data_IF_476175831015
#
_entry.id   IF_476175831015
#
_cell.length_a   1.000
_cell.length_b   1.000
_cell.length_c   1.000
_cell.angle_alpha   90.00
_cell.angle_beta   90.00
_cell.angle_gamma   90.00
#
_symmetry.space_group_name_H-M   'P 1'
#
loop_
_entity.id
_entity.type
_entity.pdbx_description
1 polymer ?
#
# COMPACT_ATOMS: atom_id res chain seq x y z
N UNK A 1 8.34 28.27 -13.45
CA UNK A 1 7.55 26.93 -12.95
C UNK A 1 6.23 26.49 -13.39
N UNK A 2 6.40 25.38 -14.69
CA UNK A 2 5.13 25.15 -14.98
C UNK A 2 3.87 25.19 -14.32
N UNK A 3 2.91 26.26 -14.64
CA UNK A 3 1.61 25.92 -13.29
C UNK A 3 0.86 24.32 -13.89
N UNK A 4 0.94 23.40 -12.66
CA UNK A 4 -0.08 22.38 -12.63
C UNK A 4 -1.26 22.46 -12.71
N UNK A 5 -2.31 22.05 -13.72
CA UNK A 5 -3.89 21.80 -13.35
C UNK A 5 -3.87 20.08 -12.75
N UNK A 6 -4.12 20.39 -11.16
CA UNK A 6 -4.28 19.72 -10.63
C UNK A 6 -5.75 18.71 -11.24
N UNK A 7 -6.66 19.80 -11.40
CA UNK A 7 -7.80 19.23 -11.70
C UNK A 7 -7.54 18.15 -12.59
N UNK A 8 -7.16 18.51 -14.57
CA UNK A 8 -6.49 17.80 -15.55
C UNK A 8 -6.15 16.62 -14.77
N UNK A 9 -4.93 16.96 -14.20
CA UNK A 9 -4.27 15.60 -13.68
C UNK A 9 -4.95 14.47 -12.86
N UNK A 10 -5.71 15.27 -12.08
CA UNK A 10 -6.49 13.97 -10.85
C UNK A 10 -7.65 13.29 -11.75
N UNK A 11 -8.52 14.07 -12.61
CA UNK A 11 -9.27 13.28 -14.05
C UNK A 11 -8.19 12.13 -14.71
N UNK A 12 -6.97 12.71 -15.33
CA UNK A 12 -6.31 11.98 -15.89
C UNK A 12 -5.66 10.54 -15.43
N UNK A 13 -5.84 11.01 -14.00
CA UNK A 13 -5.19 9.63 -13.23
C UNK A 13 -6.69 8.34 -12.48
N UNK A 14 -7.54 9.66 -12.40
CA UNK A 14 -9.05 8.40 -12.22
C UNK A 14 -9.60 7.96 -13.52
N UNK A 15 -9.23 7.79 -14.79
CA UNK A 15 -8.77 7.71 -15.95
C UNK A 15 -8.75 6.68 -16.09
N UNK A 16 -7.55 6.40 -15.83
CA UNK A 16 -6.36 5.57 -15.88
C UNK A 16 -6.22 4.41 -14.95
N UNK A 17 -6.46 5.08 -13.50
CA UNK A 17 -7.13 3.81 -12.47
C UNK A 17 -8.27 2.98 -12.87
N UNK A 18 -9.62 3.92 -13.46
CA UNK A 18 -10.29 2.87 -14.06
C UNK A 18 -10.43 2.25 -14.88
N UNK A 19 -9.52 2.71 -16.48
CA UNK A 19 -9.05 1.67 -17.75
C UNK A 19 -8.36 0.65 -17.34
N UNK A 20 -7.16 0.59 -15.91
CA UNK A 20 -6.24 -0.36 -15.78
C UNK A 20 -6.92 -1.53 -14.94
N UNK A 21 -7.91 -0.94 -13.89
CA UNK A 21 -8.80 -2.48 -13.39
C UNK A 21 -9.88 -2.84 -14.77
N UNK A 22 -10.42 -2.02 -15.28
CA UNK A 22 -11.38 -3.08 -15.81
C UNK A 22 -10.49 -3.59 -17.03
N UNK A 23 -9.32 -2.75 -17.81
CA UNK A 23 -8.34 -4.40 -18.57
C UNK A 23 -7.79 -5.86 -18.21
N UNK A 24 -7.48 -5.43 -16.39
CA UNK A 24 -6.97 -6.21 -15.42
C UNK A 24 -8.16 -7.28 -15.37
N UNK A 25 -9.64 -6.78 -15.43
CA UNK A 25 -10.66 -8.11 -15.39
C UNK A 25 -10.37 -7.88 -13.31
N UNK A 26 -10.21 -6.62 -12.99
CA UNK A 26 -10.21 -6.86 -11.91
C UNK A 26 -11.77 -5.95 -10.83
N UNK A 27 -12.22 -6.76 -9.86
CA UNK A 27 -13.02 -6.63 -9.17
C UNK A 27 -12.91 -4.94 -8.23
N UNK A 28 -11.10 -4.50 -8.08
CA UNK A 28 -11.23 -3.74 -6.92
C UNK A 28 -9.56 -3.33 -6.56
N UNK A 29 -9.48 -2.68 -5.74
CA UNK A 29 -8.11 -2.22 -5.17
C UNK A 29 -7.89 -2.36 -4.02
N UNK A 30 -7.50 -3.19 -3.12
CA UNK A 30 -6.61 -3.10 -1.88
C UNK A 30 -5.64 -2.27 -1.68
N UNK A 31 -5.58 -1.38 -0.65
CA UNK A 31 -4.76 -0.59 -0.09
C UNK A 31 -4.00 -0.27 1.31
N UNK A 32 -2.65 -0.59 1.13
CA UNK A 32 -2.32 -0.30 2.38
C UNK A 32 -2.43 0.90 3.37
N UNK A 33 -3.13 1.61 4.37
CA UNK A 33 -3.10 2.78 4.86
C UNK A 33 -2.20 2.55 6.19
N UNK A 34 -1.10 3.68 5.80
CA UNK A 34 0.28 3.87 7.05
C UNK A 34 -0.76 5.21 7.99
N UNK A 35 -1.30 5.73 7.14
CA UNK A 35 -1.61 7.45 7.70
C UNK A 35 -1.10 7.89 7.32
N UNK A 36 -0.17 8.08 6.58
CA UNK A 36 0.34 8.90 5.24
C UNK A 36 -0.34 9.38 4.17
N UNK A 37 0.30 11.02 4.16
CA UNK A 37 -0.63 11.15 2.79
C UNK A 37 -0.56 10.82 1.23
N UNK A 38 0.49 10.15 0.89
CA UNK A 38 0.36 9.57 -0.39
C UNK A 38 -0.84 8.03 -0.02
N UNK A 39 -0.61 7.41 1.09
CA UNK A 39 -1.54 6.25 0.91
C UNK A 39 -3.51 6.69 1.19
N UNK A 40 -3.50 8.26 1.94
CA UNK A 40 -4.80 8.74 1.92
C UNK A 40 -5.34 9.36 0.39
N UNK A 41 -4.08 9.62 -0.81
CA UNK A 41 -4.33 10.30 -1.72
C UNK A 41 -4.65 9.15 -2.86
N UNK A 42 -3.48 8.27 -2.67
CA UNK A 42 -4.17 6.82 -3.62
C UNK A 42 -5.67 6.31 -3.50
N UNK A 43 -6.11 6.05 -2.20
CA UNK A 43 -7.35 5.54 -1.80
C UNK A 43 -8.36 6.41 -2.32
N UNK A 44 -8.33 7.85 -1.94
CA UNK A 44 -9.00 8.87 -2.69
C UNK A 44 -9.24 8.87 -4.16
N UNK A 45 -8.03 8.96 -4.72
CA UNK A 45 -8.55 8.70 -6.13
C UNK A 45 -8.83 7.58 -6.64
N UNK A 46 -8.83 6.46 -5.74
CA UNK A 46 -9.32 4.95 -6.17
C UNK A 46 -10.74 4.92 -6.01
N UNK A 47 -11.47 5.88 -5.37
CA UNK A 47 -12.91 5.48 -4.56
C UNK A 47 -13.24 6.58 -5.55
N UNK A 48 -12.61 7.80 -6.18
CA UNK A 48 -13.22 8.75 -7.17
C UNK A 48 -13.27 7.86 -8.36
N UNK A 49 -12.57 7.49 -8.55
CA UNK A 49 -12.12 6.89 -10.36
C UNK A 49 -13.38 4.96 -10.24
N UNK A 50 -13.53 4.32 -9.53
CA UNK A 50 -13.73 2.60 -9.18
C UNK A 50 -15.24 2.71 -8.15
N UNK A 51 -15.22 3.83 -7.61
CA UNK A 51 -16.42 3.53 -6.25
C UNK A 51 -15.81 2.77 -5.28
N UNK A 52 -16.42 3.31 -4.11
CA UNK A 52 -15.44 2.84 -2.48
C UNK A 52 -15.91 1.59 -2.07
N UNK A 53 -16.86 1.08 -2.53
CA UNK A 53 -17.16 -0.52 -2.56
C UNK A 53 -16.27 -1.51 -2.78
N UNK A 54 -15.62 -0.69 -4.29
CA UNK A 54 -14.26 -1.40 -4.97
C UNK A 54 -13.06 -1.34 -3.76
N UNK A 55 -13.13 -0.44 -3.01
CA UNK A 55 -11.80 -0.25 -2.17
C UNK A 55 -11.95 -0.75 -1.14
N UNK A 56 -10.75 -1.80 -0.52
CA UNK A 56 -10.52 -1.82 0.59
C UNK A 56 -9.23 -1.14 1.30
N UNK A 57 -9.08 -0.90 2.22
CA UNK A 57 -8.10 -0.43 2.97
C UNK A 57 -7.62 -1.30 4.60
N UNK A 58 -5.82 -1.45 4.18
CA UNK A 58 -5.60 -2.12 5.42
C UNK A 58 -5.00 -1.39 6.49
N UNK A 59 -5.32 -1.46 7.83
CA UNK A 59 -4.39 -1.61 9.08
C UNK A 59 -3.38 -2.34 9.17
N UNK A 60 -1.95 -2.26 8.82
CA UNK A 60 -0.61 -3.54 9.06
C UNK A 60 0.33 -2.95 9.92
N UNK A 61 -0.09 -2.45 11.45
CA UNK A 61 0.95 -2.45 12.29
C UNK A 61 2.07 -3.79 12.34
N UNK A 62 3.21 -3.36 12.65
CA UNK A 62 3.93 -3.98 12.54
C UNK A 62 5.23 -3.69 14.03
N UNK A 63 4.95 -3.71 15.44
CA UNK A 63 5.43 -3.01 16.44
C UNK A 63 5.50 -1.37 15.72
N UNK A 64 4.76 -0.99 15.45
CA UNK A 64 4.21 0.38 15.06
C UNK A 64 3.43 0.94 16.03
N UNK A 65 3.68 2.51 15.80
CA UNK A 65 2.75 3.78 16.77
C UNK A 65 1.01 3.51 16.45
N UNK A 66 0.88 3.46 17.68
CA UNK A 66 -1.30 2.95 17.78
C UNK A 66 -1.63 4.13 16.71
N UNK A 67 -0.85 5.49 16.69
CA UNK A 67 -1.57 6.24 15.74
C UNK A 67 -1.73 6.28 14.39
N UNK A 68 -0.28 5.84 14.04
CA UNK A 68 -0.13 5.37 12.27
C UNK A 68 -1.89 4.73 11.75
N UNK A 69 -2.26 3.61 12.80
CA UNK A 69 -3.24 2.64 13.02
C UNK A 69 -4.98 3.42 12.78
N UNK A 70 -4.60 4.56 14.02
CA UNK A 70 -5.66 5.82 14.31
C UNK A 70 -5.75 6.75 12.18
N UNK A 71 -4.99 6.40 12.22
CA UNK A 71 -4.82 7.84 11.21
C UNK A 71 -5.49 6.90 10.01
N UNK A 72 -4.45 5.91 9.97
CA UNK A 72 -5.73 4.96 8.63
C UNK A 72 -6.83 4.70 8.67
N UNK A 73 -7.41 4.45 9.83
CA UNK A 73 -8.64 4.05 9.81
C UNK A 73 -9.21 5.54 10.16
N UNK A 74 -9.14 6.62 10.16
CA UNK A 74 -9.68 8.12 9.92
C UNK A 74 -9.94 8.08 8.44
N UNK A 75 -9.07 7.87 7.36
CA UNK A 75 -8.76 8.04 6.31
C UNK A 75 -10.08 6.88 5.73
N UNK A 76 -10.06 5.92 6.16
CA UNK A 76 -10.71 4.62 5.72
C UNK A 76 -12.54 5.60 6.27
N UNK A 77 -12.55 5.85 7.41
CA UNK A 77 -14.17 5.94 7.62
C UNK A 77 -14.25 7.66 6.54
N UNK A 78 -13.39 8.23 6.97
CA UNK A 78 -13.96 9.52 6.16
C UNK A 78 -14.57 9.35 3.97
N UNK A 79 -13.45 8.02 3.29
CA UNK A 79 -14.09 7.77 2.09
C UNK A 79 -14.84 6.60 1.87
N UNK A 80 -15.24 6.41 3.56
CA UNK A 80 -16.45 5.14 3.62
C UNK A 80 -16.44 3.61 3.05
N UNK A 81 -14.98 3.72 3.21
CA UNK A 81 -14.29 2.13 2.42
C UNK A 81 -13.87 1.33 3.58
N UNK A 82 -14.29 -0.41 3.13
CA UNK A 82 -13.97 -1.10 4.18
C UNK A 82 -12.80 -0.99 4.84
N UNK A 83 -12.41 -1.99 6.27
CA UNK A 83 -11.21 -1.40 6.80
C UNK A 83 -10.78 -2.67 7.48
N UNK A 84 -9.71 -3.29 7.22
CA UNK A 84 -9.44 -4.57 7.77
C UNK A 84 -8.10 -4.25 8.38
N UNK A 85 -8.01 -4.78 9.91
CA UNK A 85 -6.76 -4.58 10.27
C UNK A 85 -6.15 -6.37 10.87
N UNK A 86 -4.68 -6.58 10.56
CA UNK A 86 -3.94 -7.32 10.50
C UNK A 86 -2.42 -6.90 11.45
N UNK A 87 -2.36 -7.57 12.59
CA UNK A 87 -1.63 -7.42 13.35
C UNK A 87 -0.31 -8.00 13.27
N UNK A 88 1.23 -7.54 12.31
CA UNK A 88 2.22 -8.62 11.89
C UNK A 88 3.22 -8.32 12.90
N UNK A 89 3.06 -8.06 14.04
CA UNK A 89 4.22 -8.26 15.01
C UNK A 89 4.55 -9.18 15.43
N UNK A 90 3.57 -10.30 15.75
CA UNK A 90 4.09 -12.03 16.08
C UNK A 90 4.84 -12.38 14.82
N UNK A 91 4.40 -12.48 13.91
CA UNK A 91 4.97 -12.65 12.61
C UNK A 91 6.70 -12.24 12.03
N UNK A 92 6.40 -10.87 12.51
CA UNK A 92 8.08 -10.34 12.65
C UNK A 92 8.83 -10.35 13.81
N UNK A 93 7.90 -10.73 14.90
CA UNK A 93 9.73 -11.06 16.12
C UNK A 93 9.51 -12.90 16.07
N UNK A 94 9.00 -13.82 15.30
CA UNK A 94 9.04 -15.00 14.77
C UNK A 94 10.12 -15.29 13.95
N UNK A 95 10.27 -14.14 13.18
CA UNK A 95 10.59 -13.97 12.11
C UNK A 95 12.34 -13.88 12.35
N UNK A 96 12.45 -12.43 13.61
CA UNK A 96 13.89 -12.37 14.58
C UNK A 96 14.38 -13.46 14.98
N UNK A 97 13.61 -14.19 15.90
CA UNK A 97 13.89 -15.40 16.77
C UNK A 97 14.86 -16.09 15.45
N UNK A 98 14.28 -16.98 14.61
CA UNK A 98 14.34 -17.69 13.67
C UNK A 98 15.73 -17.06 13.12
N UNK A 99 16.40 -15.94 12.71
CA UNK A 99 17.15 -14.97 11.98
C UNK A 99 18.37 -14.68 13.09
N UNK A 100 18.01 -14.61 14.15
CA UNK A 100 18.88 -13.97 15.27
C UNK A 100 19.91 -14.68 15.39
N UNK A 101 19.95 -16.13 15.59
CA UNK A 101 21.42 -17.24 16.24
C UNK A 101 22.50 -17.50 14.73
N UNK A 102 21.44 -16.78 13.51
CA UNK A 102 22.69 -16.88 11.78
C UNK A 102 23.15 -15.87 11.92
N UNK A 103 22.68 -14.42 11.63
CA UNK A 103 23.16 -13.39 11.32
C UNK A 103 22.42 -12.28 12.46
N UNK A 104 23.76 -11.09 12.47
CA UNK A 104 23.26 -9.96 13.16
C UNK A 104 22.50 -9.11 12.20
N UNK A 105 21.68 -8.70 12.54
CA UNK A 105 20.66 -7.56 11.56
C UNK A 105 20.46 -6.30 12.34
N UNK A 106 20.92 -5.00 11.18
CA UNK A 106 20.96 -4.33 11.35
C UNK A 106 19.90 -3.57 10.85
N UNK A 107 19.21 -2.50 11.53
CA UNK A 107 18.40 -1.66 11.46
C UNK A 107 17.53 -1.39 10.26
N UNK A 108 18.18 -0.95 9.15
CA UNK A 108 17.54 -1.18 7.89
C UNK A 108 16.77 -2.87 7.48
N UNK A 109 17.27 -3.91 7.52
CA UNK A 109 17.07 -5.43 7.30
C UNK A 109 15.66 -5.49 8.01
N UNK A 110 15.91 -5.03 9.67
CA UNK A 110 14.70 -4.87 10.18
C UNK A 110 13.39 -4.31 9.84
N UNK A 111 13.70 -3.31 9.43
CA UNK A 111 12.51 -1.93 8.33
C UNK A 111 12.45 -3.10 7.39
N UNK A 112 13.17 -3.18 6.30
CA UNK A 112 12.40 -3.97 5.27
C UNK A 112 11.71 -4.86 5.14
N UNK A 113 11.89 -6.14 6.35
CA UNK A 113 11.10 -6.99 6.84
C UNK A 113 9.76 -6.85 7.38
N UNK A 114 9.86 -5.54 7.48
CA UNK A 114 7.83 -4.97 8.18
C UNK A 114 7.44 -4.58 6.84
N UNK A 115 8.06 -4.05 5.78
CA UNK A 115 7.71 -3.60 4.62
C UNK A 115 7.18 -4.75 4.01
N UNK A 116 7.92 -5.79 3.77
CA UNK A 116 7.61 -7.01 3.13
C UNK A 116 6.68 -7.76 3.53
N UNK A 117 6.77 -7.79 4.72
CA UNK A 117 5.32 -8.57 5.92
C UNK A 117 3.76 -7.97 5.12
N UNK A 118 4.22 -6.51 5.26
CA UNK A 118 2.61 -5.88 4.80
C UNK A 118 2.66 -6.17 3.48
N UNK A 119 3.40 -6.19 2.32
CA UNK A 119 2.60 -6.32 0.92
C UNK A 119 3.17 -7.82 0.78
N UNK A 120 3.68 -8.75 1.44
CA UNK A 120 2.53 -10.32 1.64
C UNK A 120 1.22 -10.07 2.01
N UNK A 121 0.65 -9.32 2.82
CA UNK A 121 -0.29 -9.53 3.97
C UNK A 121 -1.67 -9.06 2.59
N UNK A 122 -0.76 -7.61 2.09
CA UNK A 122 -1.71 -6.99 0.86
C UNK A 122 -1.99 -7.94 -0.08
N UNK A 123 -1.26 -8.80 -0.73
CA UNK A 123 -1.29 -9.66 -1.80
C UNK A 123 -2.11 -11.00 -1.42
N UNK A 124 -1.81 -11.69 -0.09
CA UNK A 124 -2.78 -12.71 0.50
C UNK A 124 -4.31 -12.23 0.33
N UNK A 125 -4.61 -10.69 1.13
CA UNK A 125 -6.27 -10.12 0.91
C UNK A 125 -6.57 -10.27 -0.82
N UNK A 126 -5.98 -9.75 -1.42
CA UNK A 126 -5.89 -9.24 -2.71
C UNK A 126 -6.75 -10.60 -3.35
N UNK A 127 -6.22 -11.74 -3.39
CA UNK A 127 -6.04 -12.73 -3.54
C UNK A 127 -7.44 -13.32 -2.91
N UNK A 128 -7.24 -13.56 -1.89
CA UNK A 128 -8.25 -13.82 -0.93
C UNK A 128 -9.65 -13.29 -1.11
N UNK A 129 -9.53 -11.72 -1.87
CA UNK A 129 -11.17 -11.39 -1.94
C UNK A 129 -11.75 -11.41 -3.30
N UNK A 130 -10.62 -11.97 -4.05
CA UNK A 130 -11.12 -12.56 -5.46
C UNK A 130 -10.28 -11.88 -6.52
N UNK A 131 -11.16 -11.23 -7.47
CA UNK A 131 -10.11 -10.28 -8.50
C UNK A 131 -9.32 -9.05 -8.29
N UNK A 132 -8.98 -8.37 -7.20
CA UNK A 132 -8.18 -7.29 -6.32
C UNK A 132 -7.22 -7.31 -7.11
N UNK A 133 -6.65 -6.11 -6.74
CA UNK A 133 -5.49 -5.72 -7.50
C UNK A 133 -4.92 -4.94 -6.48
N UNK A 134 -3.29 -4.92 -6.10
CA UNK A 134 -2.91 -4.34 -4.89
C UNK A 134 -2.72 -2.75 -5.33
N UNK A 135 -2.49 -1.87 -4.92
CA UNK A 135 -2.80 -0.39 -4.97
C UNK A 135 -1.34 0.08 -4.42
N UNK A 136 -0.47 0.57 -5.21
CA UNK A 136 1.01 1.04 -4.63
C UNK A 136 0.81 2.17 -3.95
N UNK A 137 1.63 2.40 -3.19
CA UNK A 137 1.72 4.19 -2.33
C UNK A 137 2.90 4.54 -2.76
N UNK A 138 3.94 3.93 -3.61
CA UNK A 138 5.28 4.39 -3.85
C UNK A 138 5.12 5.71 -4.56
N UNK A 139 6.04 6.80 -3.97
CA UNK A 139 5.47 8.20 -4.80
C UNK A 139 6.95 8.14 -5.90
N UNK A 140 6.75 8.82 -6.89
CA UNK A 140 7.81 9.22 -8.08
C UNK A 140 9.16 10.19 -7.02
N UNK A 141 8.61 10.46 -6.13
CA UNK A 141 10.19 11.23 -4.85
C UNK A 141 11.08 9.97 -5.11
N UNK A 142 10.42 9.23 -4.10
CA UNK A 142 10.83 7.75 -3.79
C UNK A 142 11.73 6.77 -4.35
N UNK A 143 11.04 6.90 -5.59
CA UNK A 143 11.74 6.05 -6.65
C UNK A 143 13.00 6.60 -6.97
N UNK A 144 13.32 8.33 -7.32
CA UNK A 144 14.17 8.62 -7.47
C UNK A 144 15.58 8.52 -6.55
N UNK A 145 15.48 8.63 -5.18
CA UNK A 145 16.40 8.30 -4.32
C UNK A 145 16.48 7.44 -3.64
N UNK A 146 15.45 5.94 -4.33
CA UNK A 146 15.93 4.88 -3.66
C UNK A 146 15.47 4.59 -2.11
N UNK A 147 14.53 5.36 -1.83
CA UNK A 147 14.19 5.26 -0.34
C UNK A 147 12.89 3.94 -0.15
N UNK A 148 13.48 3.08 -0.34
CA UNK A 148 12.02 2.42 -0.50
C UNK A 148 12.36 0.84 -0.16
N UNK A 149 11.73 -0.69 0.25
CA UNK A 149 11.96 -1.65 0.25
C UNK A 149 12.01 -2.40 -1.43
N UNK A 150 13.08 -3.15 -1.95
CA UNK A 150 12.20 -3.73 -3.32
C UNK A 150 11.48 -5.36 -2.65
N UNK A 151 10.05 -5.23 -3.27
CA UNK A 151 9.38 -6.23 -3.28
C UNK A 151 8.66 -6.01 -1.51
N UNK A 152 8.60 -4.74 -1.00
CA UNK A 152 8.22 -4.52 0.17
C UNK A 152 7.44 -3.36 -0.16
N UNK A 153 7.48 -2.42 -0.29
CA UNK A 153 6.41 -0.40 -0.55
C UNK A 153 6.69 -1.17 -2.13
N UNK A 154 7.76 -1.13 -2.99
CA UNK A 154 7.72 -1.30 -4.08
C UNK A 154 6.98 -2.81 -4.63
N UNK A 155 6.41 -3.32 -3.93
CA UNK A 155 5.83 -5.22 -4.77
C UNK A 155 4.94 -4.90 -5.73
N UNK A 156 4.82 -3.89 -6.67
CA UNK A 156 3.98 -3.72 -7.47
C UNK A 156 4.44 -3.41 -9.01
N UNK A 157 5.98 -3.17 -8.61
CA UNK A 157 6.98 -2.64 -9.75
C UNK A 157 7.58 -3.86 -10.12
N UNK A 158 6.55 -4.23 -11.12
CA UNK A 158 7.44 -5.26 -12.68
C UNK A 158 9.05 -4.67 -12.78
N UNK A 159 9.81 -5.19 -13.04
CA UNK A 159 11.22 -4.45 -14.13
C UNK A 159 10.19 -4.57 -15.28
N UNK A 160 9.70 -3.37 -15.97
CA UNK A 160 9.38 -3.01 -17.33
C UNK A 160 9.92 -1.52 -17.58
N UNK A 161 11.36 -1.11 -16.99
CA UNK A 161 12.19 -0.24 -17.84
C UNK A 161 12.93 -0.97 -18.96
N UNK A 162 12.16 -1.29 -20.12
CA UNK A 162 12.37 -1.33 -21.40
C UNK A 162 12.07 -0.49 -22.82
#
# INVERSE_FOLDING_TARGET
MRKLDYDQITMRIQDWIREYVANADAEGVVVGLSGGIDSAVISTLCVNAIGKEHVVGLGLPCLSLHQDLNDGKLVADQLGIEFIVFDLSSVYEEFLKITSNQIDSNIIAKANIKARLRMLTNYFVCQSKGRFLVGGTGNRTELAIGYFTKYGDLGIIDEFLH
#
